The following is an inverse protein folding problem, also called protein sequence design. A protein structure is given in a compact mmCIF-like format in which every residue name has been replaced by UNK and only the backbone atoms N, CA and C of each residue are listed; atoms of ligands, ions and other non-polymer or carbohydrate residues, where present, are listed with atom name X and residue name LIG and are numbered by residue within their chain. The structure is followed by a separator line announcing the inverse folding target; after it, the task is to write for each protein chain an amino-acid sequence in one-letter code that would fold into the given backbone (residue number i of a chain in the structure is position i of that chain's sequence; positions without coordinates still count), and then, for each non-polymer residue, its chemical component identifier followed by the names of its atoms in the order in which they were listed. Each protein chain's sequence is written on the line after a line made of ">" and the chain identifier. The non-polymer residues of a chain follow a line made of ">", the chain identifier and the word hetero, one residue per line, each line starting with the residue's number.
data_IF_638328886535
#
_entry.id   IF_638328886535
#
_cell.length_a   1.000
_cell.length_b   1.000
_cell.length_c   1.000
_cell.angle_alpha   90.00
_cell.angle_beta   90.00
_cell.angle_gamma   90.00
#
_symmetry.space_group_name_H-M   'P 1'
#
loop_
_entity.id
_entity.type
_entity.pdbx_description
1 polymer ?
#
# COMPACT_ATOMS: atom_id res chain seq x y z
N UNK A 1 -12.79 11.15 14.09
CA UNK A 1 -12.88 11.23 12.99
C UNK A 1 -12.72 9.47 12.57
N UNK A 2 -13.85 8.83 12.51
CA UNK A 2 -13.68 7.51 12.58
C UNK A 2 -13.50 7.54 10.29
N UNK A 3 -11.78 7.39 10.03
CA UNK A 3 -11.60 7.47 8.66
C UNK A 3 -12.06 5.74 7.88
N UNK A 4 -13.54 5.96 7.54
CA UNK A 4 -14.02 4.70 7.04
C UNK A 4 -13.23 4.36 5.52
N UNK A 5 -12.78 3.10 5.08
CA UNK A 5 -11.72 2.85 4.15
C UNK A 5 -12.65 3.05 2.72
N UNK A 6 -12.47 3.80 2.04
CA UNK A 6 -12.94 3.83 0.46
C UNK A 6 -11.78 4.30 -0.44
N UNK A 7 -12.57 4.29 -1.59
CA UNK A 7 -11.45 4.54 -3.16
C UNK A 7 -10.42 5.98 -2.96
N UNK A 8 -10.90 7.01 -1.92
CA UNK A 8 -10.29 7.99 -2.01
C UNK A 8 -9.02 7.93 -0.97
N UNK A 9 -9.15 7.04 0.28
CA UNK A 9 -8.24 6.85 1.01
C UNK A 9 -7.24 5.40 0.92
N UNK A 10 -7.49 4.85 -0.17
CA UNK A 10 -6.96 4.00 -0.99
C UNK A 10 -6.39 4.32 -2.12
N UNK A 11 -6.70 5.56 -2.83
CA UNK A 11 -5.53 6.52 -3.33
C UNK A 11 -4.15 6.93 -3.05
N UNK A 12 -5.09 7.71 -1.51
CA UNK A 12 -3.60 8.33 -0.68
C UNK A 12 -2.94 6.97 0.27
N UNK A 13 -3.37 5.88 0.42
CA UNK A 13 -2.23 4.40 0.87
C UNK A 13 -1.77 4.57 -0.60
N UNK A 14 -1.77 4.25 -1.80
CA UNK A 14 -1.04 3.93 -2.90
C UNK A 14 -0.28 5.60 -2.78
N UNK A 15 -0.39 6.73 -2.68
CA UNK A 15 0.92 7.88 -2.49
C UNK A 15 1.28 7.82 -1.38
N UNK A 16 1.06 7.18 -0.36
CA UNK A 16 1.86 6.90 0.94
C UNK A 16 2.82 5.60 0.68
N UNK A 17 2.49 4.69 0.02
CA UNK A 17 3.39 3.16 -0.70
C UNK A 17 4.48 3.68 -1.06
N UNK A 18 4.22 4.42 -2.27
CA UNK A 18 5.16 5.16 -3.21
C UNK A 18 6.09 6.07 -2.84
N UNK A 19 5.90 7.28 -1.95
CA UNK A 19 6.19 8.04 -1.13
C UNK A 19 7.69 7.33 -0.34
N UNK A 20 7.18 6.18 0.38
CA UNK A 20 8.16 5.99 1.30
C UNK A 20 9.04 4.61 0.25
N UNK A 21 8.73 3.53 -0.21
CA UNK A 21 9.23 2.58 -0.39
C UNK A 21 10.20 2.92 -1.65
N UNK A 22 10.26 4.07 -2.56
CA UNK A 22 10.92 4.14 -3.66
C UNK A 22 11.67 5.00 -3.12
N UNK A 23 11.88 6.27 -2.29
CA UNK A 23 13.26 6.89 -1.88
C UNK A 23 13.88 6.21 -1.19
N UNK A 24 13.34 5.16 -0.28
CA UNK A 24 13.96 4.26 0.55
C UNK A 24 14.64 3.06 -0.35
N UNK A 25 13.75 2.82 -1.17
CA UNK A 25 14.74 1.68 -2.39
C UNK A 25 16.28 2.40 -2.86
N UNK A 26 15.80 3.92 -3.30
CA UNK A 26 16.86 4.36 -3.83
C UNK A 26 18.18 4.60 -3.45
N UNK A 27 18.07 4.62 -1.88
CA UNK A 27 18.69 5.40 -0.52
C UNK A 27 19.37 4.08 -0.70
N UNK A 28 18.98 3.01 0.16
CA UNK A 28 19.53 1.42 0.43
C UNK A 28 20.65 0.63 -0.71
N UNK A 29 19.88 0.93 -2.17
CA UNK A 29 20.82 0.44 -3.31
C UNK A 29 22.30 1.39 -3.10
N UNK A 30 22.41 2.36 -2.36
CA UNK A 30 23.75 3.53 -2.26
C UNK A 30 24.56 2.67 -0.95
N UNK A 31 24.80 1.59 -0.74
CA UNK A 31 25.85 0.62 0.16
C UNK A 31 25.24 1.40 1.75
N UNK A 32 24.26 1.46 1.86
CA UNK A 32 23.56 2.60 3.21
C UNK A 32 24.05 1.43 4.31
N UNK A 33 24.22 0.19 3.77
CA UNK A 33 24.08 -0.67 5.12
C UNK A 33 25.17 -1.31 4.89
N UNK A 34 25.81 -1.62 6.67
CA UNK A 34 26.93 -2.64 7.15
C UNK A 34 26.72 -3.93 7.32
N UNK A 35 25.86 -4.55 7.08
CA UNK A 35 25.30 -5.64 6.90
C UNK A 35 24.01 -6.08 6.35
N UNK A 36 24.30 -7.03 4.98
CA UNK A 36 22.74 -7.82 4.34
C UNK A 36 21.25 -8.11 5.85
N UNK A 37 21.91 -8.44 6.91
CA UNK A 37 21.13 -8.42 8.04
C UNK A 37 20.20 -7.29 8.31
N UNK A 38 20.98 -5.79 8.58
CA UNK A 38 20.39 -4.58 8.77
C UNK A 38 19.83 -4.28 7.81
N UNK A 39 20.11 -4.49 6.66
CA UNK A 39 19.34 -4.37 5.40
C UNK A 39 18.17 -4.61 5.48
N UNK A 40 17.55 -5.99 5.56
CA UNK A 40 16.58 -7.18 5.62
C UNK A 40 15.47 -6.33 6.71
N UNK A 41 16.50 -5.72 7.70
CA UNK A 41 15.66 -5.47 8.76
C UNK A 41 14.64 -4.41 8.48
N UNK A 42 15.12 -3.27 7.84
CA UNK A 42 15.26 -2.22 7.37
C UNK A 42 14.11 -3.10 6.43
N UNK A 43 14.23 -3.04 5.54
CA UNK A 43 12.96 -3.80 4.38
C UNK A 43 11.86 -3.78 5.36
N UNK A 44 12.12 -4.57 6.57
CA UNK A 44 10.98 -5.21 6.92
C UNK A 44 10.29 -4.26 7.56
N UNK A 45 10.77 -3.18 8.07
CA UNK A 45 10.45 -2.64 8.96
C UNK A 45 9.20 -0.81 7.94
N UNK A 46 9.92 -0.82 6.66
CA UNK A 46 9.60 -0.27 5.62
C UNK A 46 8.38 -0.43 5.13
N UNK A 47 8.43 -2.16 4.65
CA UNK A 47 6.85 -2.81 4.49
C UNK A 47 6.07 -2.51 5.33
N UNK A 48 6.27 -2.90 6.71
CA UNK A 48 5.21 -2.50 7.35
C UNK A 48 5.23 -1.31 7.60
N UNK A 49 5.29 -0.37 7.89
CA UNK A 49 5.04 1.35 7.65
C UNK A 49 4.45 2.09 6.26
N UNK A 50 4.85 1.14 5.27
CA UNK A 50 4.38 1.72 3.83
C UNK A 50 3.83 1.17 3.08
N UNK A 51 3.88 -0.32 3.55
CA UNK A 51 2.70 -1.21 2.55
C UNK A 51 1.72 -1.67 3.80
N UNK A 52 1.75 -2.39 4.92
CA UNK A 52 1.08 -3.21 5.46
C UNK A 52 0.01 -1.92 6.64
N UNK A 53 0.78 -1.01 7.15
CA UNK A 53 -0.24 -0.56 7.95
C UNK A 53 -1.35 0.55 6.82
N UNK A 54 -0.27 0.78 6.06
CA UNK A 54 -1.91 1.85 4.77
C UNK A 54 -2.98 0.93 4.62
N UNK A 55 -2.15 -0.50 3.51
CA UNK A 55 -3.34 -1.44 3.69
C UNK A 55 -4.44 -1.70 4.46
N UNK A 56 -4.20 -2.51 5.61
CA UNK A 56 -4.69 -2.52 6.66
C UNK A 56 -5.51 -1.46 7.22
N UNK A 57 -5.04 -0.31 7.32
CA UNK A 57 -5.81 0.98 7.38
C UNK A 57 -6.97 1.87 6.57
N UNK A 58 -6.12 2.02 4.96
CA UNK A 58 -7.51 2.76 4.46
C UNK A 58 -7.18 1.86 3.21
N UNK A 59 -7.27 0.50 3.06
CA UNK A 59 -7.55 -0.34 2.06
C UNK A 59 -8.67 -1.17 2.31
N UNK A 60 -8.40 -2.54 3.57
CA UNK A 60 -8.97 -3.48 3.77
C UNK A 60 -9.89 -3.09 4.93
N UNK A 61 -9.68 -2.06 6.14
CA UNK A 61 -10.51 -1.65 6.97
C UNK A 61 -10.29 -2.44 8.11
N UNK A 62 -10.17 -1.66 9.52
CA UNK A 62 -10.27 -2.54 10.63
C UNK A 62 -11.81 -3.76 10.92
N UNK A 63 -12.73 -3.11 10.19
CA UNK A 63 -14.60 -3.67 10.37
C UNK A 63 -14.57 -5.29 9.48
N UNK A 64 -13.61 -5.07 8.47
CA UNK A 64 -13.80 -6.73 7.52
C UNK A 64 -13.66 -7.34 8.32
N UNK A 65 -15.03 -7.93 9.01
CA UNK A 65 -14.91 -9.07 9.85
C UNK A 65 -14.45 -10.26 8.39
N UNK A 66 -14.17 -10.96 9.48
CA UNK A 66 -14.09 -12.42 8.33
C UNK A 66 -15.29 -12.74 7.53
N UNK A 67 -14.79 -12.99 6.11
CA UNK A 67 -16.27 -13.13 5.33
C UNK A 67 -16.75 -14.53 5.52
N UNK A 68 -18.16 -14.51 5.71
CA UNK A 68 -18.98 -15.69 5.67
C UNK A 68 -18.47 -17.19 4.85
N UNK A 69 -18.35 -18.77 4.98
CA UNK A 69 -17.91 -19.26 4.40
C UNK A 69 -19.00 -19.18 3.26
N UNK A 70 -20.40 -18.92 3.24
CA UNK A 70 -21.28 -18.66 1.56
C UNK A 70 -21.30 -17.59 1.46
N UNK A 71 -20.30 -16.57 1.85
CA UNK A 71 -19.92 -15.21 0.98
C UNK A 71 -20.22 -14.82 -0.44
N UNK A 72 -19.96 -16.20 -1.38
CA UNK A 72 -20.40 -16.10 -2.61
C UNK A 72 -22.04 -16.20 -3.02
N UNK A 73 -22.44 -16.80 -2.23
CA UNK A 73 -24.50 -16.98 -2.41
C UNK A 73 -25.31 -15.27 -1.53
N UNK A 74 -24.38 -15.14 -0.81
CA UNK A 74 -25.21 -13.74 0.28
C UNK A 74 -24.20 -12.45 -0.75
N UNK A 75 -25.25 -11.88 -1.71
CA UNK A 75 -25.32 -10.38 -2.04
C UNK A 75 -24.78 -9.41 -1.74
N UNK A 76 -24.77 -9.50 -0.34
CA UNK A 76 -24.06 -8.13 0.33
C UNK A 76 -22.99 -8.40 0.92
N UNK A 77 -22.56 -9.55 1.31
CA UNK A 77 -20.86 -9.79 1.43
C UNK A 77 -19.91 -10.03 0.13
N UNK A 78 -21.08 -9.99 -1.14
CA UNK A 78 -20.01 -10.49 -2.54
C UNK A 78 -20.13 -8.08 -2.54
N UNK A 79 -20.86 -8.15 -2.40
CA UNK A 79 -20.90 -6.45 -2.61
C UNK A 79 -19.54 -5.76 -1.30
N UNK A 80 -19.60 -6.12 -0.56
CA UNK A 80 -18.55 -5.84 0.71
C UNK A 80 -17.10 -6.10 -0.43
N UNK A 81 -16.78 -7.67 -0.36
CA UNK A 81 -15.94 -8.10 -1.34
C UNK A 81 -14.87 -7.51 -2.54
N UNK A 82 -16.29 -6.88 -3.72
CA UNK A 82 -16.35 -6.36 -4.60
C UNK A 82 -15.55 -4.93 -4.49
N UNK A 83 -15.78 -4.29 -3.25
CA UNK A 83 -15.68 -3.05 -2.91
C UNK A 83 -14.11 -2.83 -2.18
N UNK A 84 -13.52 -4.00 -1.42
CA UNK A 84 -12.31 -4.19 -1.12
C UNK A 84 -11.51 -4.27 -2.15
N UNK A 85 -12.02 -5.85 -3.53
CA UNK A 85 -11.33 -5.55 -4.77
C UNK A 85 -11.14 -4.34 -5.31
N UNK A 86 -12.18 -3.40 -5.60
CA UNK A 86 -11.79 -2.01 -6.20
C UNK A 86 -10.89 -1.53 -5.42
N UNK A 87 -11.24 -1.02 -4.05
CA UNK A 87 -9.86 -0.32 -3.05
C UNK A 87 -8.43 -0.96 -3.19
N UNK A 88 -8.16 -2.08 -3.11
CA UNK A 88 -7.52 -2.78 -3.25
C UNK A 88 -6.38 -2.17 -5.23
N UNK A 89 -7.29 -2.46 -6.14
CA UNK A 89 -6.84 -2.08 -7.42
C UNK A 89 -6.60 -0.39 -7.51
N UNK A 90 -7.35 0.42 -6.78
CA UNK A 90 -6.87 1.87 -6.86
C UNK A 90 -5.50 1.91 -5.70
N UNK A 91 -5.56 1.09 -4.80
CA UNK A 91 -4.11 1.44 -4.48
C UNK A 91 -2.72 0.53 -4.73
N UNK A 92 -3.54 -0.52 -5.83
CA UNK A 92 -1.76 -0.62 -6.71
C UNK A 92 -1.47 0.41 -7.75
N UNK A 93 -2.82 0.71 -8.28
CA UNK A 93 -2.89 1.85 -9.66
C UNK A 93 -2.01 2.69 -9.29
N UNK A 94 -2.90 3.56 -8.02
CA UNK A 94 -2.04 4.70 -7.64
C UNK A 94 -0.43 4.48 -7.16
N UNK A 95 -0.25 3.42 -7.00
CA UNK A 95 1.00 3.27 -6.41
C UNK A 95 2.08 3.54 -7.55
N UNK A 96 1.53 2.26 -8.64
CA UNK A 96 2.35 2.43 -9.53
C UNK A 96 2.40 3.61 -10.33
N UNK A 97 1.21 4.48 -10.25
CA UNK A 97 1.48 6.04 -11.24
C UNK A 97 2.08 6.77 -10.88
N UNK A 98 2.26 6.69 -8.91
CA UNK A 98 2.92 7.55 -8.61
C UNK A 98 4.29 7.52 -8.14
N UNK A 99 4.78 6.22 -8.59
CA UNK A 99 6.06 5.53 -8.62
C UNK A 99 6.45 6.05 -9.55
N UNK A 100 5.84 5.97 -11.16
CA UNK A 100 6.57 5.85 -11.88
C UNK A 100 6.68 7.40 -12.34
N UNK A 101 5.97 8.35 -11.73
CA UNK A 101 6.16 9.61 -11.50
C UNK A 101 7.55 10.34 -10.72
N UNK A 102 7.61 9.50 -9.78
CA UNK A 102 8.66 9.68 -9.30
C UNK A 102 10.08 9.17 -9.05
N UNK A 103 10.03 7.89 -10.09
CA UNK A 103 11.43 7.77 -10.60
C UNK A 103 11.60 8.41 -12.19
N UNK A 104 10.54 9.02 -12.73
CA UNK A 104 10.83 10.04 -13.81
C UNK A 104 11.17 11.45 -13.28
N UNK A 105 10.74 12.34 -12.48
CA UNK A 105 11.47 13.59 -11.47
C UNK A 105 12.73 13.05 -11.17
N UNK A 106 12.93 11.73 -10.85
CA UNK A 106 14.53 11.86 -10.10
C UNK A 106 15.47 11.87 -11.26
N UNK A 107 15.11 10.82 -12.51
CA UNK A 107 15.87 10.95 -13.88
C UNK A 107 15.71 12.52 -14.29
N UNK A 108 14.78 13.01 -14.19
CA UNK A 108 15.02 14.48 -14.90
C UNK A 108 15.79 16.07 -14.00
N UNK A 109 15.81 15.45 -12.22
CA UNK A 109 16.16 16.42 -11.54
C UNK A 109 17.65 15.97 -10.95
N UNK A 110 18.34 14.98 -11.53
CA UNK A 110 19.48 14.57 -10.62
C UNK A 110 20.29 14.65 -12.07
#
# INVERSE_FOLDING_TARGET
>A
MKTEPSNRTAALAGLWTSLGVLPFAAWSGTGAFSSGLVENVAWLAVAAVFIIMPAVYFVVGREARAFGRNWVDDPAERAKYMAMLARMGIWIVTAAAAGSLLLLAQKNLG
#
